data_IF_739594052764
#
_entry.id   IF_739594052764
#
_cell.length_a   1.000
_cell.length_b   1.000
_cell.length_c   1.000
_cell.angle_alpha   90.00
_cell.angle_beta   90.00
_cell.angle_gamma   90.00
#
_symmetry.space_group_name_H-M   'P 1'
#
loop_
_entity.id
_entity.type
_entity.pdbx_description
1 polymer ?
#
# COMPACT_ATOMS: atom_id res chain seq x y z
N UNK A 1 -26.04 -10.29 -7.78
CA UNK A 1 -24.23 -9.93 -7.74
C UNK A 1 -23.74 -9.89 -6.60
N UNK A 2 -23.14 -10.79 -5.89
CA UNK A 2 -22.44 -10.05 -4.51
C UNK A 2 -21.70 -9.58 -5.03
N UNK A 3 -21.35 -8.07 -4.55
CA UNK A 3 -20.24 -7.32 -4.70
C UNK A 3 -19.05 -7.52 -3.37
N UNK A 4 -18.08 -8.52 -4.08
CA UNK A 4 -17.10 -8.79 -3.03
C UNK A 4 -16.55 -7.78 -2.17
N UNK A 5 -16.31 -7.56 -1.17
CA UNK A 5 -16.38 -6.54 -0.31
C UNK A 5 -14.80 -6.17 -0.59
N UNK A 6 -14.00 -4.92 -0.36
CA UNK A 6 -12.30 -4.61 -1.10
C UNK A 6 -12.36 -5.01 0.61
N UNK A 7 -11.47 -5.50 0.84
CA UNK A 7 -10.80 -5.46 2.47
C UNK A 7 -9.58 -4.96 2.13
N UNK A 8 -9.61 -3.95 3.19
CA UNK A 8 -8.77 -3.24 3.60
C UNK A 8 -8.40 -2.78 5.01
N UNK A 9 -7.39 -2.87 5.41
CA UNK A 9 -6.89 -2.36 6.78
C UNK A 9 -5.90 -1.74 7.09
N UNK A 10 -5.88 -0.67 7.59
CA UNK A 10 -4.26 -0.19 8.03
C UNK A 10 -4.24 0.51 9.56
N UNK A 11 -3.07 0.40 10.18
CA UNK A 11 -2.89 0.76 11.04
C UNK A 11 -1.36 1.66 11.46
N UNK A 12 -1.60 2.90 12.03
CA UNK A 12 -0.52 3.82 11.75
C UNK A 12 0.13 3.72 13.68
N UNK A 13 1.43 4.28 13.51
CA UNK A 13 2.10 4.59 14.59
C UNK A 13 1.51 5.25 16.24
N UNK A 14 0.77 6.25 15.50
CA UNK A 14 0.36 7.56 16.60
C UNK A 14 -1.11 7.26 16.92
N UNK A 15 -1.12 6.71 18.38
CA UNK A 15 -2.41 6.39 18.62
C UNK A 15 -3.91 7.53 18.54
N UNK A 16 -2.97 8.31 18.35
CA UNK A 16 -4.04 10.20 17.41
C UNK A 16 -4.57 10.38 16.26
N UNK A 17 -3.31 9.01 15.65
CA UNK A 17 -3.51 8.72 14.31
C UNK A 17 -3.84 7.46 14.05
N UNK A 18 -4.41 6.57 14.88
CA UNK A 18 -4.65 5.54 14.68
C UNK A 18 -5.70 5.32 14.28
N UNK A 19 -6.12 5.21 12.40
CA UNK A 19 -6.98 4.36 11.30
C UNK A 19 -7.38 3.13 11.77
N UNK A 20 -7.76 2.72 12.85
CA UNK A 20 -8.54 1.24 12.30
C UNK A 20 -9.46 1.23 11.92
N UNK A 21 -9.40 1.03 10.77
CA UNK A 21 -11.03 0.61 10.05
C UNK A 21 -10.83 -0.36 9.08
N UNK A 22 -10.79 -1.75 9.76
CA UNK A 22 -11.71 -2.70 8.67
C UNK A 22 -13.01 -2.31 8.22
N UNK A 23 -12.70 -2.25 6.64
CA UNK A 23 -14.07 -1.63 5.94
C UNK A 23 -14.93 -2.92 5.88
N UNK A 24 -16.08 -3.29 6.36
CA UNK A 24 -17.08 -3.61 5.88
C UNK A 24 -17.71 -3.04 4.95
N UNK A 25 -17.82 -2.66 3.59
CA UNK A 25 -18.36 -1.94 2.43
C UNK A 25 -19.95 -1.45 2.66
N UNK A 26 -20.11 -0.48 3.78
CA UNK A 26 -21.14 0.20 3.94
C UNK A 26 -21.40 1.35 3.88
N UNK A 27 -20.16 1.94 3.13
CA UNK A 27 -20.67 3.36 2.27
C UNK A 27 -20.73 3.15 0.44
N UNK A 28 -22.16 3.48 0.26
CA UNK A 28 -22.28 3.55 -1.20
C UNK A 28 -21.84 4.31 -2.84
N UNK A 29 -20.96 5.17 -1.78
CA UNK A 29 -19.30 6.07 -2.44
C UNK A 29 -18.72 5.63 -1.67
N UNK A 30 -17.46 5.35 -2.43
CA UNK A 30 -16.51 4.88 -2.28
C UNK A 30 -15.20 5.58 -3.37
N UNK A 31 -14.03 6.44 -2.50
CA UNK A 31 -13.41 7.55 -3.39
C UNK A 31 -11.46 7.23 -2.72
N UNK A 32 -11.15 7.01 -3.28
CA UNK A 32 -9.46 6.94 -3.15
C UNK A 32 -8.93 8.24 -3.46
N UNK A 33 -7.78 8.93 -2.86
CA UNK A 33 -6.54 9.76 -3.28
C UNK A 33 -5.10 10.06 -2.85
N UNK A 34 -4.57 10.98 -3.23
CA UNK A 34 -3.32 11.13 -2.07
C UNK A 34 -3.13 12.75 -2.30
N UNK A 35 -2.87 12.91 -0.49
CA UNK A 35 -2.14 14.24 -0.64
C UNK A 35 -0.37 14.65 -1.25
N UNK A 36 0.08 14.83 -2.41
CA UNK A 36 0.90 14.88 -2.75
C UNK A 36 1.60 15.86 -2.30
N UNK A 37 3.06 15.87 -1.68
CA UNK A 37 3.82 16.60 -0.80
C UNK A 37 5.35 16.88 -1.61
N UNK A 38 5.96 17.74 -0.97
CA UNK A 38 7.38 17.78 -1.13
C UNK A 38 8.11 19.12 -0.23
N UNK A 39 9.22 18.77 -0.15
CA UNK A 39 10.35 20.05 0.54
C UNK A 39 10.50 21.12 -0.16
N UNK A 40 10.30 22.05 -0.10
CA UNK A 40 10.56 23.35 -0.49
C UNK A 40 11.83 23.80 0.41
N UNK A 41 12.93 23.54 0.39
CA UNK A 41 13.96 23.47 1.17
C UNK A 41 13.51 22.75 2.48
N UNK A 42 13.50 23.57 3.44
CA UNK A 42 12.53 22.99 5.00
C UNK A 42 10.82 23.25 5.30
N UNK A 43 10.52 23.86 3.89
CA UNK A 43 9.30 23.55 4.30
C UNK A 43 8.20 22.84 3.91
N UNK A 44 7.63 22.41 4.44
CA UNK A 44 6.67 21.92 4.24
C UNK A 44 5.52 21.84 2.46
N UNK A 45 5.39 21.59 1.90
CA UNK A 45 4.20 22.19 0.74
C UNK A 45 3.38 21.10 0.11
N UNK A 46 2.19 21.44 0.50
CA UNK A 46 1.03 20.37 -0.63
C UNK A 46 0.44 20.65 -2.01
N UNK A 47 0.12 19.58 -2.95
CA UNK A 47 -0.18 19.77 -3.59
C UNK A 47 -2.10 19.86 -4.11
N UNK A 48 -2.86 21.05 -4.43
CA UNK A 48 -3.91 21.00 -4.10
C UNK A 48 -4.73 21.49 -5.90
N UNK A 49 -5.63 20.76 -5.77
CA UNK A 49 -6.39 20.75 -7.21
C UNK A 49 -7.67 21.85 -6.91
N UNK A 50 -7.98 22.58 -8.34
CA UNK A 50 -9.23 23.63 -8.78
C UNK A 50 -9.64 22.75 -9.07
N UNK A 51 -11.49 22.64 -9.03
CA UNK A 51 -11.94 21.86 -10.02
C UNK A 51 -13.47 22.79 -10.17
N UNK A 52 -13.18 23.43 -11.64
CA UNK A 52 -13.76 24.52 -12.12
C UNK A 52 -15.66 24.28 -12.34
N UNK A 53 -15.53 22.29 -12.26
CA UNK A 53 -17.37 22.32 -12.31
C UNK A 53 -17.75 22.20 -10.45
N UNK A 54 -16.96 22.32 -10.11
CA UNK A 54 -17.57 22.43 -8.58
C UNK A 54 -16.90 23.62 -7.70
N UNK A 55 -16.53 24.99 -8.26
CA UNK A 55 -15.51 25.67 -7.87
C UNK A 55 -14.90 25.58 -6.66
N UNK A 56 -14.02 24.44 -6.18
CA UNK A 56 -13.67 24.17 -5.02
C UNK A 56 -12.56 23.48 -5.11
N UNK A 57 -11.28 23.95 -4.48
CA UNK A 57 -9.93 23.55 -3.84
C UNK A 57 -9.86 22.24 -2.82
N UNK A 58 -9.45 21.27 -3.46
CA UNK A 58 -9.12 19.87 -2.63
C UNK A 58 -7.97 19.32 -3.11
N UNK A 59 -8.00 17.75 -2.67
CA UNK A 59 -6.79 17.04 -2.83
C UNK A 59 -7.00 16.05 -4.15
N UNK A 60 -5.66 15.92 -4.67
CA UNK A 60 -6.17 14.48 -6.01
C UNK A 60 -7.22 13.51 -5.79
N UNK A 61 -8.40 12.91 -5.95
CA UNK A 61 -8.99 11.99 -5.35
C UNK A 61 -10.11 11.73 -6.57
N UNK A 62 -10.65 10.95 -6.68
CA UNK A 62 -11.70 10.52 -7.53
C UNK A 62 -12.29 8.84 -6.98
N UNK A 63 -13.40 8.55 -7.71
CA UNK A 63 -14.27 7.58 -7.37
C UNK A 63 -13.85 6.25 -7.74
N UNK A 64 -13.87 5.29 -6.95
CA UNK A 64 -13.31 3.65 -7.20
C UNK A 64 -13.75 3.43 -8.41
N UNK A 65 -13.29 2.43 -9.39
CA UNK A 65 -14.05 1.82 -9.89
C UNK A 65 -14.15 0.68 -9.92
N UNK A 66 -15.08 -0.74 -10.82
CA UNK A 66 -15.42 -1.47 -10.53
C UNK A 66 -13.65 -2.33 -10.59
N UNK A 67 -13.45 -3.54 -10.18
CA UNK A 67 -12.33 -4.18 -10.50
C UNK A 67 -10.87 -3.53 -9.66
N UNK A 68 -11.43 -2.12 -9.31
CA UNK A 68 -9.98 -1.77 -8.59
C UNK A 68 -9.81 -1.77 -7.39
N UNK A 69 -9.06 -2.30 -6.38
CA UNK A 69 -8.12 -2.24 -5.05
C UNK A 69 -8.50 0.09 -4.79
N UNK A 70 -8.73 -0.08 -3.53
CA UNK A 70 -8.36 1.52 -3.12
C UNK A 70 -7.16 2.19 -3.98
N UNK A 71 -6.06 1.32 -3.63
CA UNK A 71 -4.67 2.28 -3.88
C UNK A 71 -4.51 2.12 -5.20
N UNK A 72 -4.90 1.19 -5.96
CA UNK A 72 -5.25 1.36 -7.79
C UNK A 72 -5.75 2.47 -7.96
N UNK A 73 -7.23 3.11 -7.39
CA UNK A 73 -8.15 4.16 -7.63
C UNK A 73 -7.02 5.48 -7.10
N UNK A 74 -6.45 5.45 -5.77
CA UNK A 74 -5.43 6.81 -5.70
C UNK A 74 -4.32 6.74 -6.40
N UNK A 75 -3.61 5.74 -7.12
CA UNK A 75 -2.82 6.60 -8.44
C UNK A 75 -3.24 6.58 -9.13
N UNK A 76 -4.25 5.97 -10.14
CA UNK A 76 -5.29 6.89 -11.22
C UNK A 76 -5.84 7.89 -11.35
N UNK A 77 -6.16 8.09 -10.09
CA UNK A 77 -6.78 9.54 -10.26
C UNK A 77 -5.69 11.04 -10.14
N UNK A 78 -4.48 10.51 -9.30
CA UNK A 78 -3.58 11.28 -9.58
C UNK A 78 -3.25 12.00 -10.42
N UNK A 79 -2.88 10.16 -11.17
CA UNK A 79 -2.71 10.22 -12.15
C UNK A 79 -3.11 10.79 -13.39
N UNK A 80 -4.78 10.79 -13.51
CA UNK A 80 -5.71 11.53 -14.41
C UNK A 80 -5.71 13.08 -13.60
N UNK A 81 -6.03 13.50 -12.84
CA UNK A 81 -5.92 14.73 -12.43
C UNK A 81 -4.79 15.64 -12.30
N UNK A 82 -3.53 15.09 -12.34
CA UNK A 82 -2.51 16.24 -12.03
C UNK A 82 -1.10 15.22 -12.93
N UNK A 83 -1.17 14.31 -13.39
CA UNK A 83 -0.18 14.04 -14.57
C UNK A 83 1.15 13.45 -13.65
N UNK A 84 0.62 12.87 -12.79
CA UNK A 84 2.29 11.85 -11.70
C UNK A 84 1.85 10.98 -11.66
N UNK A 85 3.21 10.25 -11.92
CA UNK A 85 3.22 8.76 -11.27
C UNK A 85 3.69 8.91 -10.00
N UNK A 86 3.22 8.14 -8.92
CA UNK A 86 3.30 8.53 -7.29
C UNK A 86 3.24 7.02 -6.79
N UNK A 87 4.07 6.92 -5.78
CA UNK A 87 4.31 5.73 -4.41
C UNK A 87 3.66 6.17 -3.73
N UNK A 88 2.97 5.28 -2.92
CA UNK A 88 2.08 5.67 -2.08
C UNK A 88 2.84 5.76 -0.92
N UNK A 89 2.83 6.57 0.07
CA UNK A 89 3.53 6.42 1.45
C UNK A 89 2.19 5.98 2.64
N UNK A 90 2.18 6.77 3.95
CA UNK A 90 1.72 6.42 5.19
C UNK A 90 0.10 6.64 4.63
N UNK A 91 -0.84 5.81 5.38
CA UNK A 91 -2.25 5.63 5.16
C UNK A 91 -2.33 7.51 6.36
N UNK A 92 -3.16 8.41 5.48
CA UNK A 92 -4.03 9.18 6.09
C UNK A 92 -5.35 8.76 6.60
N UNK A 93 -5.90 10.29 7.00
CA UNK A 93 -7.69 10.38 7.40
C UNK A 93 -8.59 9.47 6.76
N UNK A 94 -9.23 8.75 6.89
CA UNK A 94 -10.37 8.70 6.05
C UNK A 94 -11.67 9.45 6.34
N UNK A 95 -12.02 10.52 5.14
CA UNK A 95 -13.34 11.06 5.90
C UNK A 95 -14.32 10.86 5.29
N UNK A 96 -15.60 11.26 5.85
CA UNK A 96 -16.76 10.55 5.51
C UNK A 96 -17.66 11.75 5.49
N UNK A 97 -18.56 11.90 4.35
CA UNK A 97 -19.31 12.96 4.21
C UNK A 97 -20.73 12.30 3.05
N UNK A 98 -21.64 13.34 3.52
CA UNK A 98 -23.02 12.47 2.67
C UNK A 98 -22.77 13.68 0.73
N UNK A 99 -22.56 12.67 0.30
CA UNK A 99 -22.80 13.51 -1.06
C UNK A 99 -24.19 12.75 -1.64
N UNK A 100 -25.09 13.91 -2.08
CA UNK A 100 -26.34 13.68 -3.36
C UNK A 100 -27.53 12.80 -1.99
N UNK A 101 -27.15 12.85 -1.03
CA UNK A 101 -28.40 12.21 -0.02
C UNK A 101 -27.69 10.97 0.51
N UNK A 102 -26.22 10.36 -0.26
CA UNK A 102 -25.09 8.89 -0.34
C UNK A 102 -24.50 9.34 0.81
N UNK A 103 -24.07 8.44 1.60
CA UNK A 103 -22.54 8.48 2.33
C UNK A 103 -21.30 8.08 1.61
N UNK A 104 -20.80 9.02 1.32
CA UNK A 104 -19.38 8.53 1.01
C UNK A 104 -18.00 8.24 1.79
N UNK A 105 -17.28 7.74 1.37
CA UNK A 105 -15.78 6.98 2.53
C UNK A 105 -14.67 7.79 0.99
N UNK A 106 -13.45 8.37 1.86
CA UNK A 106 -12.69 9.25 0.53
C UNK A 106 -11.20 8.49 1.58
N UNK A 107 -10.52 7.53 0.89
CA UNK A 107 -9.19 7.11 1.44
C UNK A 107 -8.19 7.90 0.96
N UNK A 108 -7.34 8.31 1.66
CA UNK A 108 -6.32 9.26 1.83
C UNK A 108 -4.26 8.58 2.30
N UNK A 109 -3.51 8.67 1.54
CA UNK A 109 -2.44 8.81 1.38
C UNK A 109 -1.63 9.57 1.24
N UNK A 110 -0.46 9.34 1.97
CA UNK A 110 1.08 10.74 1.61
C UNK A 110 1.18 10.19 0.41
N UNK A 111 1.87 11.43 -0.52
CA UNK A 111 2.44 10.43 -1.32
C UNK A 111 3.84 11.98 -1.89
N UNK A 112 5.13 11.32 -1.57
CA UNK A 112 6.11 12.24 -2.17
C UNK A 112 6.37 12.83 -3.14
N UNK A 113 6.14 13.88 -4.14
CA UNK A 113 6.45 14.30 -5.19
C UNK A 113 7.70 13.37 -5.74
N UNK A 114 8.14 12.56 -6.83
CA UNK A 114 9.12 11.98 -7.24
C UNK A 114 10.04 13.15 -7.45
N UNK A 115 11.61 12.66 -7.66
CA UNK A 115 12.40 13.65 -7.86
C UNK A 115 12.35 13.95 -9.55
N UNK A 116 12.01 14.96 -9.45
CA UNK A 116 12.52 15.43 -11.35
C UNK A 116 10.89 15.39 -12.02
N UNK A 117 9.81 14.90 -11.54
CA UNK A 117 8.66 15.24 -11.76
C UNK A 117 7.91 16.90 -11.63
N UNK A 118 7.19 16.77 -12.67
CA UNK A 118 6.20 18.25 -12.12
C UNK A 118 5.18 17.99 -12.89
N UNK A 119 4.15 18.37 -11.66
CA UNK A 119 2.76 18.07 -11.87
C UNK A 119 2.18 19.02 -12.69
N UNK A 120 0.91 18.19 -13.69
CA UNK A 120 0.63 19.73 -14.78
C UNK A 120 -1.40 19.20 -14.09
N UNK A 121 -2.35 20.38 -14.63
CA UNK A 121 -3.32 19.99 -14.44
C UNK A 121 -3.90 19.39 -15.79
N UNK A 122 -4.79 18.62 -15.70
CA UNK A 122 -5.24 17.80 -16.71
C UNK A 122 -6.97 18.78 -17.23
N UNK A 123 -6.57 19.23 -18.05
CA UNK A 123 -7.54 20.71 -18.65
C UNK A 123 -9.03 20.39 -19.05
N UNK A 124 -9.78 18.97 -18.26
CA UNK A 124 -10.63 18.16 -18.61
C UNK A 124 -11.42 18.50 -17.07
N UNK A 125 -10.94 17.82 -16.09
CA UNK A 125 -11.48 18.02 -14.56
C UNK A 125 -10.90 19.14 -13.98
N UNK A 126 -9.43 19.09 -13.61
CA UNK A 126 -8.77 20.33 -12.77
C UNK A 126 -8.15 21.49 -13.68
N UNK A 127 -8.47 22.50 -13.66
CA UNK A 127 -8.01 24.07 -14.52
C UNK A 127 -6.77 24.51 -13.47
N UNK A 128 -7.05 24.44 -12.17
CA UNK A 128 -5.86 24.88 -11.71
C UNK A 128 -4.99 23.65 -10.63
N UNK A 129 -3.40 24.10 -10.66
CA UNK A 129 -3.01 24.02 -9.80
C UNK A 129 -2.25 24.12 -8.61
N UNK A 130 -1.74 23.78 -7.22
CA UNK A 130 -1.09 24.78 -6.42
C UNK A 130 -0.08 24.16 -5.38
N UNK A 131 1.00 24.49 -5.01
CA UNK A 131 2.10 24.18 -4.33
C UNK A 131 1.86 25.14 -2.86
N UNK A 132 1.23 24.68 -1.80
CA UNK A 132 1.14 25.40 -0.78
C UNK A 132 1.36 24.68 0.30
N UNK A 133 1.53 26.12 1.44
CA UNK A 133 1.87 25.51 2.71
C UNK A 133 0.76 24.95 3.30
N UNK A 134 0.57 24.17 4.50
CA UNK A 134 0.02 23.67 5.57
C UNK A 134 -1.22 25.18 5.39
N UNK A 135 -0.88 25.95 6.27
CA UNK A 135 -1.43 27.01 6.83
C UNK A 135 -2.16 27.61 5.55
N UNK A 136 -1.80 27.68 4.54
CA UNK A 136 -2.53 28.31 3.17
C UNK A 136 -3.56 27.10 2.58
N UNK A 137 -3.07 25.49 2.88
CA UNK A 137 -3.79 24.88 2.29
C UNK A 137 -5.07 25.18 3.35
N UNK A 138 -5.14 25.00 4.74
CA UNK A 138 -6.50 25.26 5.53
C UNK A 138 -7.56 26.22 5.68
N UNK A 139 -6.82 27.44 4.54
CA UNK A 139 -7.62 28.42 4.46
C UNK A 139 -8.30 28.72 2.66
N UNK A 140 -7.46 27.75 1.64
CA UNK A 140 -8.31 27.22 0.90
C UNK A 140 -9.37 26.37 0.51
N UNK A 141 -9.13 25.24 1.50
CA UNK A 141 -9.97 24.12 1.28
C UNK A 141 -11.24 24.27 1.40
N UNK A 142 -11.76 23.74 0.35
CA UNK A 142 -13.96 24.27 0.22
C UNK A 142 -14.17 23.25 1.09
N UNK A 143 -13.84 21.87 1.70
CA UNK A 143 -14.31 21.18 2.47
C UNK A 143 -13.69 20.75 3.36
N UNK A 144 -14.92 21.08 4.68
CA UNK A 144 -13.78 20.81 5.98
C UNK A 144 -13.84 19.10 6.28
N UNK A 145 -14.24 18.56 5.55
CA UNK A 145 -13.54 17.38 6.14
C UNK A 145 -11.86 17.03 5.50
N UNK A 146 -12.16 17.83 4.60
CA UNK A 146 -10.05 17.42 3.61
C UNK A 146 -9.38 17.85 5.02
N UNK A 147 -9.37 18.93 5.74
CA UNK A 147 -8.79 18.84 6.86
C UNK A 147 -8.29 17.88 7.71
N UNK A 148 -8.73 16.43 7.59
CA UNK A 148 -8.39 15.78 8.67
C UNK A 148 -7.15 15.23 7.55
N UNK A 149 -7.27 14.35 6.86
CA UNK A 149 -5.88 14.26 6.19
C UNK A 149 -5.01 15.41 6.12
N UNK A 150 -5.23 16.48 6.25
CA UNK A 150 -3.89 17.12 5.86
C UNK A 150 -3.26 17.36 7.43
N UNK A 151 -4.19 17.53 8.53
CA UNK A 151 -3.65 17.97 9.97
C UNK A 151 -3.29 16.05 9.77
N UNK A 152 -3.30 14.88 9.76
CA UNK A 152 -2.99 13.41 9.80
C UNK A 152 -1.29 13.75 8.67
N UNK A 153 -1.22 14.20 7.68
CA UNK A 153 0.06 14.33 7.33
C UNK A 153 0.92 16.03 7.83
N UNK A 154 0.46 16.81 8.20
CA UNK A 154 1.19 17.36 9.15
C UNK A 154 1.71 17.00 10.56
N UNK A 155 0.84 16.03 11.02
CA UNK A 155 1.59 15.50 12.45
C UNK A 155 2.53 14.13 11.91
N UNK A 156 2.77 13.53 10.71
CA UNK A 156 3.76 12.55 11.05
C UNK A 156 4.76 12.80 10.11
N UNK A 157 5.02 14.50 9.14
CA UNK A 157 5.82 15.72 9.23
C UNK A 157 6.57 16.01 10.48
N UNK A 158 5.67 16.18 11.88
CA UNK A 158 6.56 16.58 12.39
C UNK A 158 7.00 15.90 13.64
N UNK A 159 6.69 14.59 13.28
CA UNK A 159 6.93 13.64 14.09
C UNK A 159 8.61 12.74 12.84
N UNK A 160 8.47 12.90 12.20
CA UNK A 160 9.91 12.81 11.69
C UNK A 160 9.23 11.59 10.67
N UNK A 161 8.30 10.94 10.47
CA UNK A 161 7.61 9.80 9.99
C UNK A 161 7.00 9.82 8.99
N UNK A 162 7.25 10.74 7.86
CA UNK A 162 6.43 11.37 6.57
C UNK A 162 7.26 10.64 5.12
N UNK A 163 8.60 10.42 5.70
CA UNK A 163 9.18 10.08 4.37
C UNK A 163 9.96 8.54 4.81
N UNK A 164 8.96 7.89 3.87
CA UNK A 164 8.49 6.49 4.18
C UNK A 164 9.14 5.76 2.51
N UNK A 165 9.22 4.19 2.78
CA UNK A 165 9.28 3.36 1.77
C UNK A 165 8.78 2.21 1.92
N UNK A 166 8.13 1.75 0.93
CA UNK A 166 7.16 0.56 1.58
C UNK A 166 8.10 -0.75 1.38
N UNK A 167 7.66 -1.78 2.24
CA UNK A 167 8.43 -3.27 1.99
C UNK A 167 6.99 -3.65 2.23
N UNK A 168 6.57 -4.94 1.05
CA UNK A 168 5.21 -5.34 0.88
C UNK A 168 5.85 -7.15 1.01
N UNK A 169 5.28 -7.72 1.97
CA UNK A 169 5.11 -8.79 2.41
C UNK A 169 3.75 -9.58 1.80
N UNK A 170 4.53 -10.77 1.25
CA UNK A 170 3.00 -11.63 0.04
C UNK A 170 2.97 -13.15 0.46
N UNK A 171 1.50 -13.45 0.96
CA UNK A 171 1.70 -14.48 1.01
C UNK A 171 1.36 -15.06 -0.40
N UNK A 172 1.70 -16.42 -0.98
CA UNK A 172 1.76 -16.95 -2.23
C UNK A 172 0.02 -16.86 -2.84
N UNK A 173 -0.57 -16.34 -3.54
CA UNK A 173 -1.96 -16.36 -4.08
C UNK A 173 -2.55 -18.15 -4.02
N UNK A 174 -3.62 -18.28 -4.22
CA UNK A 174 -4.17 -19.38 -4.05
C UNK A 174 -3.60 -20.59 -5.02
N UNK A 175 -2.83 -21.73 -4.02
CA UNK A 175 -2.29 -22.44 -5.23
C UNK A 175 -3.18 -23.73 -5.33
N UNK A 176 -3.37 -24.63 -6.50
CA UNK A 176 -4.14 -25.93 -6.72
C UNK A 176 -4.32 -26.64 -5.27
N UNK A 177 -5.12 -26.91 -4.92
CA UNK A 177 -5.37 -28.24 -3.84
C UNK A 177 -4.23 -29.24 -3.75
N UNK A 178 -3.53 -29.65 -2.64
CA UNK A 178 -2.99 -31.03 -2.45
C UNK A 178 -3.41 -31.90 -3.19
N UNK A 179 -4.75 -32.62 -2.62
CA UNK A 179 -5.47 -33.43 -3.09
C UNK A 179 -5.52 -33.62 -4.69
N UNK A 180 -5.34 -32.46 -5.35
CA UNK A 180 -5.50 -32.70 -6.44
C UNK A 180 -3.60 -32.04 -7.43
N UNK A 181 -2.85 -32.79 -6.89
CA UNK A 181 -1.83 -32.36 -6.99
C UNK A 181 -0.93 -33.89 -6.71
N UNK A 182 -0.31 -34.69 -7.82
CA UNK A 182 0.61 -35.75 -7.22
C UNK A 182 2.07 -35.87 -7.70
N UNK A 183 2.37 -34.33 -8.38
CA UNK A 183 3.71 -34.60 -8.02
C UNK A 183 4.05 -33.64 -6.68
N UNK A 184 6.04 -33.31 -6.80
CA UNK A 184 6.31 -32.13 -5.89
C UNK A 184 5.59 -31.34 -5.35
N UNK A 185 5.47 -31.34 -3.91
CA UNK A 185 4.45 -29.87 -3.42
C UNK A 185 5.51 -28.56 -3.61
N UNK A 186 6.89 -28.45 -4.33
CA UNK A 186 7.30 -27.32 -4.27
C UNK A 186 7.19 -26.73 -5.93
N UNK A 187 6.33 -28.06 -6.93
CA UNK A 187 6.18 -28.13 -7.89
C UNK A 187 4.54 -27.19 -8.44
N UNK A 188 3.85 -27.30 -6.78
CA UNK A 188 2.80 -27.16 -7.38
C UNK A 188 2.30 -25.88 -7.29
N UNK A 189 1.81 -25.19 -8.60
CA UNK A 189 1.24 -24.12 -9.33
C UNK A 189 -0.01 -23.06 -8.68
N UNK A 190 0.03 -22.41 -9.30
CA UNK A 190 -1.52 -21.43 -9.20
C UNK A 190 -2.49 -22.16 -9.29
N UNK A 191 -3.20 -22.19 -9.03
CA UNK A 191 -4.88 -22.50 -9.36
C UNK A 191 -5.61 -21.26 -10.44
N UNK A 192 -6.53 -20.96 -11.36
CA UNK A 192 -7.18 -20.38 -11.86
C UNK A 192 -7.48 -19.06 -11.25
N UNK A 193 -7.97 -19.12 -9.71
CA UNK A 193 -8.50 -17.89 -9.35
C UNK A 193 -6.70 -17.37 -8.14
N UNK A 194 -6.07 -18.26 -8.33
CA UNK A 194 -4.53 -17.46 -7.83
C UNK A 194 -3.87 -16.96 -9.41
N UNK A 195 -4.06 -17.43 -10.59
CA UNK A 195 -3.61 -15.98 -11.40
C UNK A 195 -4.01 -15.33 -11.83
N UNK A 196 -5.09 -14.88 -11.23
CA UNK A 196 -5.84 -14.09 -11.39
C UNK A 196 -5.48 -13.02 -10.06
N UNK A 197 -5.45 -13.87 -9.40
CA UNK A 197 -5.05 -12.89 -8.19
C UNK A 197 -3.42 -12.25 -8.25
N UNK A 198 -2.66 -13.05 -9.13
CA UNK A 198 -1.47 -12.80 -9.40
C UNK A 198 -1.54 -11.37 -10.42
N UNK A 199 -2.33 -11.53 -11.08
CA UNK A 199 -2.87 -10.37 -12.07
C UNK A 199 -2.82 -8.72 -11.81
N UNK A 200 -4.24 -9.45 -10.46
CA UNK A 200 -4.45 -8.17 -9.48
C UNK A 200 -3.06 -8.04 -8.92
N UNK A 201 -2.18 -8.63 -8.64
CA UNK A 201 -1.18 -7.77 -7.92
C UNK A 201 -0.21 -6.90 -8.58
N UNK A 202 0.04 -7.18 -9.97
CA UNK A 202 1.05 -6.70 -10.93
C UNK A 202 0.19 -4.84 -10.80
N UNK A 203 -1.23 -4.81 -10.92
CA UNK A 203 -1.74 -3.24 -10.78
C UNK A 203 -1.40 -2.97 -9.71
N UNK A 204 -1.74 -3.79 -8.42
CA UNK A 204 -1.62 -3.17 -6.70
C UNK A 204 -0.52 -3.19 -6.52
N UNK A 205 0.79 -3.83 -7.12
CA UNK A 205 2.19 -3.51 -6.66
C UNK A 205 2.74 -2.14 -7.36
N UNK A 206 2.12 -1.56 -8.60
CA UNK A 206 2.56 -0.35 -9.17
C UNK A 206 2.23 0.97 -7.60
N UNK A 207 1.06 0.74 -7.30
CA UNK A 207 0.94 1.88 -5.97
C UNK A 207 1.85 1.79 -5.32
N UNK A 208 3.08 0.83 -5.18
CA UNK A 208 3.73 0.77 -4.04
C UNK A 208 5.53 0.74 -4.62
N UNK A 209 5.44 0.44 -5.88
CA UNK A 209 6.71 0.30 -6.63
C UNK A 209 7.97 -0.59 -6.55
N UNK A 210 7.88 -1.79 -5.92
CA UNK A 210 9.04 -2.44 -5.44
C UNK A 210 9.83 -2.85 -6.53
N UNK A 211 11.13 -2.22 -6.19
CA UNK A 211 12.20 -2.51 -7.02
C UNK A 211 13.61 -3.98 -7.06
N UNK A 212 13.31 -4.67 -5.79
CA UNK A 212 13.54 -5.69 -5.12
C UNK A 212 12.52 -7.11 -4.34
N UNK A 213 12.64 -7.42 -5.23
CA UNK A 213 12.15 -9.08 -5.60
C UNK A 213 12.79 -9.89 -4.47
N UNK A 214 11.78 -10.35 -3.87
CA UNK A 214 12.52 -11.62 -3.38
C UNK A 214 11.41 -12.92 -2.72
N UNK A 215 11.49 -14.04 -3.29
CA UNK A 215 10.82 -15.06 -3.50
C UNK A 215 11.30 -16.44 -2.79
N UNK A 216 10.63 -16.84 -2.24
CA UNK A 216 10.78 -18.79 -2.13
C UNK A 216 10.44 -19.25 -3.74
N UNK A 217 11.85 -20.20 -3.56
CA UNK A 217 11.47 -20.75 -5.42
C UNK A 217 10.57 -21.87 -5.40
N UNK A 218 9.92 -21.92 -4.71
CA UNK A 218 8.35 -23.10 -5.10
C UNK A 218 7.58 -22.22 -6.24
N UNK A 219 7.37 -22.81 -6.81
CA UNK A 219 6.66 -22.76 -8.09
C UNK A 219 5.37 -21.14 -7.88
N UNK A 220 4.38 -21.90 -7.23
CA UNK A 220 3.03 -21.06 -7.16
C UNK A 220 3.88 -19.18 -6.29
N UNK A 221 4.95 -19.77 -5.76
CA UNK A 221 5.27 -18.09 -5.06
C UNK A 221 6.01 -17.48 -6.21
N UNK A 222 6.81 -18.24 -7.12
CA UNK A 222 7.67 -17.55 -8.15
C UNK A 222 5.95 -17.04 -9.72
N UNK A 223 5.15 -17.66 -9.48
CA UNK A 223 3.53 -17.25 -10.02
C UNK A 223 3.36 -16.33 -9.96
N UNK A 224 2.84 -16.21 -8.34
CA UNK A 224 2.47 -14.89 -7.74
C UNK A 224 3.31 -13.77 -7.92
N UNK A 225 4.65 -13.69 -7.67
CA UNK A 225 5.03 -12.37 -8.26
C UNK A 225 6.00 -12.31 -9.68
N UNK A 226 5.43 -13.11 -11.16
CA UNK A 226 6.29 -13.17 -11.88
C UNK A 226 5.64 -11.99 -13.06
N UNK A 227 4.09 -11.67 -12.61
CA UNK A 227 3.39 -11.09 -13.74
C UNK A 227 4.25 -9.38 -13.05
N UNK A 228 4.43 -9.19 -12.46
CA UNK A 228 4.63 -7.97 -11.86
C UNK A 228 6.33 -7.77 -12.34
N UNK A 229 7.00 -8.70 -11.66
CA UNK A 229 8.74 -8.85 -12.75
C UNK A 229 8.76 -8.71 -13.73
N UNK A 230 7.98 -9.23 -14.65
CA UNK A 230 7.65 -9.31 -15.96
C UNK A 230 7.47 -7.77 -16.51
N UNK A 231 6.10 -7.29 -16.03
CA UNK A 231 5.80 -6.08 -16.67
C UNK A 231 7.20 -4.79 -16.48
N UNK A 232 8.08 -5.27 -15.41
CA UNK A 232 8.98 -4.03 -14.82
C UNK A 232 10.60 -4.40 -15.30
N UNK A 233 10.46 -5.55 -15.92
CA UNK A 233 11.77 -6.25 -16.25
C UNK A 233 12.64 -6.18 -14.93
N UNK A 234 12.31 -7.02 -14.05
CA UNK A 234 12.78 -6.52 -12.53
C UNK A 234 13.37 -8.35 -12.31
N UNK A 235 14.18 -9.23 -12.02
CA UNK A 235 14.77 -10.29 -11.73
C UNK A 235 14.26 -10.38 -10.29
N UNK A 236 13.65 -11.87 -10.20
CA UNK A 236 12.76 -12.37 -8.68
C UNK A 236 14.31 -13.14 -8.11
N UNK A 237 14.77 -12.73 -7.30
CA UNK A 237 15.55 -13.51 -5.97
C UNK A 237 15.37 -14.36 -5.47
N UNK A 238 15.45 -15.75 -5.99
CA UNK A 238 15.05 -16.71 -5.27
C UNK A 238 15.69 -16.79 -3.68
N UNK A 239 15.12 -17.20 -2.94
CA UNK A 239 15.89 -17.73 -0.97
C UNK A 239 15.02 -18.67 -1.07
N UNK A 240 15.57 -19.65 -0.68
CA UNK A 240 15.31 -21.25 -0.11
C UNK A 240 15.11 -20.96 0.79
N UNK A 241 15.37 -20.50 1.92
CA UNK A 241 15.08 -20.10 3.23
C UNK A 241 13.89 -19.58 3.34
N UNK A 242 13.02 -19.30 1.97
CA UNK A 242 11.52 -18.77 2.29
C UNK A 242 10.71 -19.26 1.92
N UNK A 243 11.33 -21.11 1.28
CA UNK A 243 10.17 -21.92 1.37
C UNK A 243 9.68 -22.91 2.96
N UNK A 244 9.09 -23.82 2.81
CA UNK A 244 8.16 -24.43 3.91
C UNK A 244 9.38 -24.92 4.39
N UNK A 245 10.14 -25.90 3.70
CA UNK A 245 11.26 -26.77 4.05
C UNK A 245 12.49 -25.89 4.43
N UNK A 246 12.98 -24.96 3.34
CA UNK A 246 13.93 -23.65 3.70
C UNK A 246 13.97 -23.40 5.30
N UNK A 247 12.75 -23.08 5.89
CA UNK A 247 12.56 -22.10 6.94
C UNK A 247 12.41 -23.29 7.85
N UNK A 248 12.02 -24.55 8.03
CA UNK A 248 11.98 -25.34 9.07
C UNK A 248 13.49 -25.74 9.01
N UNK A 249 14.08 -25.66 8.26
CA UNK A 249 15.30 -26.40 8.21
C UNK A 249 16.33 -25.53 8.87
N UNK A 250 16.06 -24.16 8.43
CA UNK A 250 17.08 -23.34 8.93
C UNK A 250 16.19 -21.70 9.29
N UNK A 251 15.50 -21.67 10.12
CA UNK A 251 14.56 -20.34 10.39
C UNK A 251 15.81 -19.25 11.09
N UNK A 252 16.99 -19.00 11.20
CA UNK A 252 17.89 -17.77 10.92
C UNK A 252 17.75 -17.65 10.06
N UNK A 253 17.92 -18.01 8.95
CA UNK A 253 18.44 -17.88 7.42
C UNK A 253 17.24 -17.11 7.01
N UNK A 254 15.81 -17.50 7.33
CA UNK A 254 14.49 -16.45 7.29
C UNK A 254 14.83 -15.24 7.80
N UNK A 255 15.01 -15.39 9.17
CA UNK A 255 15.13 -13.98 9.42
C UNK A 255 16.17 -12.75 9.28
N UNK A 256 17.56 -13.46 8.94
CA UNK A 256 18.49 -12.83 7.75
C UNK A 256 17.95 -12.12 6.42
N UNK A 257 16.53 -12.98 5.92
CA UNK A 257 16.35 -12.65 5.07
C UNK A 257 15.16 -11.75 4.88
N UNK A 258 14.79 -11.77 5.91
CA UNK A 258 13.57 -10.38 6.24
C UNK A 258 14.36 -9.12 6.83
N UNK A 259 15.13 -9.60 7.54
CA UNK A 259 16.40 -8.02 8.35
C UNK A 259 17.17 -7.77 7.10
N UNK A 260 17.18 -8.21 5.82
CA UNK A 260 18.04 -7.48 4.55
C UNK A 260 16.91 -6.62 4.08
N UNK A 261 15.19 -6.76 4.32
CA UNK A 261 14.67 -5.56 3.70
C UNK A 261 14.56 -3.83 4.23
N UNK A 262 15.72 -4.31 5.35
CA UNK A 262 15.68 -3.36 6.49
C UNK A 262 17.23 -2.25 5.98
N UNK A 263 18.43 -3.23 5.39
CA UNK A 263 19.49 -2.79 5.19
C UNK A 263 20.11 -2.07 4.27
N UNK A 264 19.06 -2.53 2.82
CA UNK A 264 18.86 -2.01 1.42
C UNK A 264 17.57 -1.30 1.67
N UNK A 265 17.79 -0.03 1.52
CA UNK A 265 17.01 1.36 1.48
C UNK A 265 16.21 1.42 0.24
N UNK A 266 15.68 0.16 -0.27
CA UNK A 266 15.00 0.36 -1.62
C UNK A 266 13.34 -0.34 -1.39
N UNK A 267 12.35 0.16 -1.87
CA UNK A 267 10.90 -0.37 -2.15
C UNK A 267 11.75 -2.04 -2.32
N UNK A 268 11.00 -2.86 -1.54
CA UNK A 268 11.15 -4.36 -1.69
C UNK A 268 10.03 -5.19 -1.70
N UNK A 269 9.98 -6.34 -1.97
CA UNK A 269 8.93 -7.28 -2.10
C UNK A 269 9.50 -8.76 -1.67
N UNK A 270 8.45 -9.57 -0.48
CA UNK A 270 8.90 -10.68 0.23
C UNK A 270 7.56 -11.72 0.12
N UNK A 271 7.85 -12.65 -0.93
CA UNK A 271 6.84 -13.81 -0.98
C UNK A 271 7.37 -15.05 -0.50
N UNK A 272 6.34 -15.39 0.14
CA UNK A 272 6.29 -16.73 1.34
C UNK A 272 5.42 -17.52 1.29
N UNK A 273 5.40 -18.53 1.94
CA UNK A 273 4.00 -19.44 2.63
C UNK A 273 3.43 -19.51 3.96
N UNK A 274 2.07 -19.43 3.75
CA UNK A 274 1.65 -19.43 5.84
C UNK A 274 2.59 -20.04 6.39
N UNK A 275 3.37 -21.09 6.86
CA UNK A 275 4.18 -21.71 7.76
C UNK A 275 5.30 -20.90 7.80
N UNK A 276 5.66 -20.13 6.73
CA UNK A 276 6.83 -19.56 6.92
C UNK A 276 6.56 -17.96 7.95
N UNK A 277 5.25 -17.09 7.56
CA UNK A 277 5.07 -15.90 8.06
C UNK A 277 5.09 -16.02 9.64
N UNK A 278 5.26 -16.58 10.35
CA UNK A 278 5.40 -16.50 11.86
C UNK A 278 7.08 -15.96 12.22
N UNK A 279 7.35 -16.64 11.00
CA UNK A 279 9.31 -16.18 11.43
C UNK A 279 9.04 -14.98 10.74
N UNK A 280 8.92 -14.56 9.59
CA UNK A 280 9.04 -13.17 8.58
C UNK A 280 7.97 -12.31 9.85
N UNK A 281 7.12 -12.14 10.44
CA UNK A 281 6.17 -11.80 11.25
C UNK A 281 7.44 -11.10 12.33
N UNK A 282 7.90 -12.30 13.30
CA UNK A 282 8.89 -12.77 14.21
C UNK A 282 10.00 -11.29 14.15
N UNK A 283 10.65 -11.68 12.78
CA UNK A 283 11.64 -10.50 12.87
C UNK A 283 11.69 -9.06 12.47
N UNK A 284 10.25 -9.20 12.36
CA UNK A 284 9.64 -7.60 11.30
C UNK A 284 9.49 -6.96 12.65
N UNK A 285 8.77 -7.93 14.03
CA UNK A 285 8.64 -6.84 15.16
C UNK A 285 9.82 -6.14 15.83
N UNK A 286 11.42 -6.60 15.28
CA UNK A 286 12.44 -6.01 15.85
C UNK A 286 12.69 -4.44 15.32
N UNK A 287 11.49 -4.16 14.39
CA UNK A 287 11.56 -2.85 13.44
C UNK A 287 10.47 -2.09 14.08
N UNK A 288 9.76 -2.61 14.45
CA UNK A 288 8.19 -1.81 14.35
C UNK A 288 8.84 -0.41 15.42
N UNK A 289 8.33 1.41 15.32
CA UNK A 289 8.56 2.07 16.16
C UNK A 289 7.85 1.46 17.45
N UNK A 290 8.55 2.13 18.81
CA UNK A 290 7.92 2.39 20.15
C UNK A 290 6.15 2.25 20.50
N UNK A 291 6.08 1.40 20.91
CA UNK A 291 3.79 1.65 21.15
C UNK A 291 3.44 0.70 19.76
N UNK A 292 3.98 0.36 18.50
CA UNK A 292 3.50 -0.28 17.34
C UNK A 292 3.30 -1.68 17.81
N UNK A 293 3.73 -2.61 19.07
CA UNK A 293 3.47 -3.97 18.95
C UNK A 293 2.54 -4.80 18.31
N UNK A 294 1.35 -4.12 18.42
CA UNK A 294 -0.04 -4.54 17.96
C UNK A 294 -0.19 -4.63 16.76
N UNK A 295 0.14 -3.81 15.76
CA UNK A 295 -0.13 -3.53 14.10
C UNK A 295 0.52 -4.69 13.55
N UNK A 296 1.17 -5.71 13.52
CA UNK A 296 1.24 -6.92 12.81
C UNK A 296 0.55 -7.76 13.00
N UNK A 297 0.26 -8.85 12.16
CA UNK A 297 -0.76 -10.21 11.95
C UNK A 297 -0.04 -10.97 13.44
N UNK A 298 -1.09 -11.56 13.90
CA UNK A 298 -0.12 -12.11 15.37
C UNK A 298 -1.16 -13.50 15.26
N UNK A 299 -2.09 -14.12 14.90
CA UNK A 299 -2.91 -15.08 14.43
C UNK A 299 -2.77 -15.99 13.34
N UNK A 300 -2.56 -17.42 13.24
CA UNK A 300 -2.82 -17.68 12.59
C UNK A 300 -4.01 -17.73 11.80
N UNK A 301 -4.39 -17.70 10.23
CA UNK A 301 -3.16 -18.00 9.38
C UNK A 301 -2.43 -16.82 8.75
N UNK A 302 -2.62 -15.57 9.55
CA UNK A 302 -1.47 -14.13 9.91
C UNK A 302 -2.14 -13.72 8.16
N UNK A 303 -2.22 -14.26 7.36
CA UNK A 303 -2.60 -13.83 5.79
C UNK A 303 -3.17 -14.55 5.25
N UNK A 304 -4.00 -14.60 4.24
CA UNK A 304 -5.13 -15.18 3.42
C UNK A 304 -4.21 -15.75 2.13
N UNK A 305 -4.38 -16.26 1.44
CA UNK A 305 -3.74 -16.72 -0.03
C UNK A 305 -3.87 -15.39 -0.66
N UNK A 306 -2.68 -14.95 -1.29
CA UNK A 306 -2.68 -14.18 -2.09
C UNK A 306 -3.08 -12.60 -1.26
N UNK A 307 -2.66 -12.40 0.33
CA UNK A 307 -2.70 -11.18 0.47
C UNK A 307 -1.46 -10.54 1.23
N UNK A 308 -1.29 -9.33 1.06
CA UNK A 308 -0.35 -8.43 1.20
C UNK A 308 -0.13 -7.65 2.25
N UNK A 309 0.63 -7.51 2.90
CA UNK A 309 0.98 -6.80 4.37
C UNK A 309 2.15 -5.82 3.52
N UNK A 310 1.78 -3.88 3.31
CA UNK A 310 2.55 -3.19 3.45
C UNK A 310 2.97 -2.64 4.69
N UNK A 311 4.54 -2.58 4.43
CA UNK A 311 4.81 -1.75 6.18
C UNK A 311 5.48 -0.58 5.28
N UNK A 312 4.92 0.64 5.81
CA UNK A 312 5.78 1.76 5.51
C UNK A 312 6.85 2.01 6.48
N UNK A 313 8.00 1.91 5.93
CA UNK A 313 9.29 2.17 7.02
C UNK A 313 9.91 3.20 6.48
N UNK A 314 10.38 4.17 7.51
CA UNK A 314 11.06 5.58 7.58
C UNK A 314 12.24 5.46 6.75
N UNK A 315 12.70 6.05 6.66
CA UNK A 315 13.74 6.56 6.15
C UNK A 315 14.99 7.10 6.78
N UNK A 316 14.02 7.91 8.25
CA UNK A 316 15.23 8.74 9.11
C UNK A 316 15.94 7.34 9.48
N UNK A 317 17.07 8.11 9.53
CA UNK A 317 18.39 7.41 10.51
C UNK A 317 17.66 6.84 11.84
N UNK A 318 17.94 5.55 12.04
CA UNK A 318 17.46 4.72 12.59
C UNK A 318 15.42 4.40 12.94
N UNK A 319 15.20 4.68 11.54
CA UNK A 319 13.92 4.28 11.42
C UNK A 319 13.10 3.13 11.12
N UNK A 320 11.97 3.13 11.84
CA UNK A 320 11.20 1.79 11.96
C UNK A 320 10.19 1.55 11.44
N UNK A 321 9.44 0.64 11.24
CA UNK A 321 7.82 0.17 10.43
C UNK A 321 6.93 1.63 11.58
N UNK A 322 6.30 2.35 10.55
CA UNK A 322 5.22 3.56 10.51
C UNK A 322 4.19 3.28 10.42
N UNK A 323 3.67 2.20 9.63
CA UNK A 323 2.17 1.98 9.25
C UNK A 323 2.46 0.09 8.82
N UNK A 324 1.37 -0.20 8.71
CA UNK A 324 0.62 -1.58 8.52
C UNK A 324 -0.24 -1.65 8.02
N UNK A 325 -0.33 -2.06 6.85
CA UNK A 325 -1.17 -2.14 6.32
C UNK A 325 -2.07 -3.53 5.57
N UNK A 326 -2.55 -4.02 5.63
CA UNK A 326 -3.50 -5.32 4.78
C UNK A 326 -3.88 -5.12 3.52
N UNK A 327 -4.52 -5.71 2.30
CA UNK A 327 -4.52 -5.28 1.31
C UNK A 327 -4.83 -6.54 0.49
N UNK A 328 -6.21 -6.72 0.39
CA UNK A 328 -6.69 -8.22 -0.73
C UNK A 328 -6.81 -7.66 -2.07
N UNK A 329 -5.73 -8.40 -3.04
CA UNK A 329 -5.85 -8.29 -4.80
C UNK A 329 -7.64 -8.07 -4.73
N UNK A 330 -7.84 -7.19 -6.02
CA UNK A 330 -9.63 -7.15 -6.18
C UNK A 330 -9.29 -8.30 -7.53
N UNK A 331 -10.21 -9.32 -7.68
CA UNK A 331 -10.22 -10.26 -8.68
C UNK A 331 -12.08 -10.25 -9.08
N UNK A 332 -12.06 -10.43 -10.35
CA UNK A 332 -13.18 -10.27 -11.29
C UNK A 332 -13.84 -12.01 -11.14
#
# INVERSE_FOLDING_TARGET
MTTESTYYSAHVYDNSLAITRTRENTAPVVAAGALVWRLHGEKLEVLMIHRPRYNDWSWPKGKQDAGESLVETAIREVGEEVTLRITLGVPLAVTNYMVSGRPKDVFYWAAQLPVGEHPRADEGEVDEIRWVTPKEARKLLSNSTDHEPLEALVAHHKAGTLHTRPVVIMRHAKAKPRSNWTAADDERPLAGTGKRQALAHSRLLEAYSPTRLLSSPWLRCMQTVAPYANDHAIAIKEKKSLSESGAAGHPKRTAKVTESLFVKEVPSLLCTHRPVLPLVFKALKGHLMKGSAKILPTEDPYMEPGDAVILQVSTAEHGGIVSVETIRPVID
#
